data_IF_168898646512
#
_entry.id   IF_168898646512
#
_cell.length_a   1.000
_cell.length_b   1.000
_cell.length_c   1.000
_cell.angle_alpha   90.00
_cell.angle_beta   90.00
_cell.angle_gamma   90.00
#
_symmetry.space_group_name_H-M   'P 1'
#
loop_
_entity.id
_entity.type
_entity.pdbx_description
1 polymer ?
#
# COMPACT_ATOMS: atom_id res chain seq x y z
N UNK A 1 5.18 -37.83 -49.39
CA UNK A 1 3.76 -38.05 -48.78
C UNK A 1 3.69 -38.37 -47.49
N UNK A 2 3.43 -37.96 -46.45
CA UNK A 2 2.20 -36.93 -46.25
C UNK A 2 2.45 -36.23 -45.44
N UNK A 3 1.94 -34.68 -45.53
CA UNK A 3 1.90 -33.41 -45.05
C UNK A 3 1.13 -33.46 -43.48
N UNK A 4 1.62 -32.61 -42.74
CA UNK A 4 0.95 -31.43 -41.62
C UNK A 4 0.25 -32.55 -40.35
N UNK A 5 0.00 -32.37 -39.02
CA UNK A 5 -0.28 -31.12 -38.67
C UNK A 5 0.68 -29.71 -37.72
N UNK A 6 0.97 -29.03 -38.04
CA UNK A 6 1.30 -27.95 -37.14
C UNK A 6 0.35 -26.76 -36.34
N UNK A 7 -0.47 -27.16 -35.20
CA UNK A 7 -1.73 -26.71 -34.91
C UNK A 7 -1.22 -24.78 -34.03
N UNK A 8 -2.04 -24.36 -35.51
CA UNK A 8 -1.74 -22.93 -35.29
C UNK A 8 -2.70 -22.41 -34.15
N UNK A 9 -2.19 -22.39 -33.46
CA UNK A 9 -2.41 -21.79 -31.54
C UNK A 9 -3.03 -20.19 -32.13
N UNK A 10 -4.15 -20.11 -32.49
CA UNK A 10 -4.19 -18.94 -33.00
C UNK A 10 -4.70 -18.03 -31.52
N UNK A 11 -3.48 -17.39 -31.08
CA UNK A 11 -3.71 -16.38 -30.36
C UNK A 11 -4.97 -15.31 -29.60
N UNK A 12 -5.63 -15.62 -29.45
CA UNK A 12 -7.12 -15.11 -28.90
C UNK A 12 -6.80 -13.13 -28.75
N UNK A 13 -7.47 -12.78 -29.98
CA UNK A 13 -7.20 -11.42 -29.97
C UNK A 13 -7.59 -10.81 -28.61
N UNK A 14 -6.86 -10.50 -27.50
CA UNK A 14 -7.50 -9.66 -26.56
C UNK A 14 -8.62 -8.24 -27.10
N UNK A 15 -9.16 -8.37 -25.99
CA UNK A 15 -10.33 -7.25 -25.98
C UNK A 15 -8.88 -5.91 -25.97
N UNK A 16 -9.73 -4.68 -26.13
CA UNK A 16 -8.62 -3.41 -26.31
C UNK A 16 -8.87 -3.11 -24.08
N UNK A 17 -9.47 -2.97 -23.40
CA UNK A 17 -9.26 -3.48 -22.20
C UNK A 17 -7.98 -4.50 -21.36
N UNK A 18 -8.80 -5.81 -21.89
CA UNK A 18 -7.37 -6.64 -21.40
C UNK A 18 -5.50 -6.48 -21.91
N UNK A 19 -6.01 -5.74 -23.11
CA UNK A 19 -4.21 -5.53 -23.59
C UNK A 19 -3.80 -3.61 -22.77
N UNK A 20 -4.79 -3.41 -22.42
CA UNK A 20 -4.72 -1.90 -21.21
C UNK A 20 -4.03 -2.36 -20.00
N UNK A 21 -4.83 -3.28 -19.42
CA UNK A 21 -4.45 -4.14 -18.57
C UNK A 21 -3.32 -4.69 -18.30
N UNK A 22 -3.08 -5.61 -19.44
CA UNK A 22 -1.29 -6.38 -19.66
C UNK A 22 -0.50 -5.07 -19.49
N UNK A 23 -0.68 -3.71 -20.41
CA UNK A 23 0.54 -3.00 -19.95
C UNK A 23 0.59 -2.79 -18.67
N UNK A 24 -0.36 -1.92 -18.44
CA UNK A 24 -0.20 -1.66 -16.92
C UNK A 24 0.54 -2.89 -15.85
N UNK A 25 0.00 -4.02 -16.10
CA UNK A 25 0.90 -4.85 -15.33
C UNK A 25 2.41 -5.16 -15.28
N UNK A 26 2.99 -5.03 -16.75
CA UNK A 26 4.28 -4.91 -16.71
C UNK A 26 4.67 -3.49 -16.49
N UNK A 27 4.05 -2.24 -17.03
CA UNK A 27 4.29 -1.25 -16.31
C UNK A 27 4.65 -0.86 -14.88
N UNK A 28 4.00 -1.94 -14.08
CA UNK A 28 3.92 -1.91 -12.57
C UNK A 28 5.59 -2.61 -12.38
N UNK A 29 5.63 -3.42 -13.23
CA UNK A 29 6.88 -4.72 -12.61
C UNK A 29 8.33 -3.72 -13.41
N UNK A 30 7.71 -3.17 -14.29
CA UNK A 30 8.94 -2.07 -14.86
C UNK A 30 9.35 -0.76 -13.83
N UNK A 31 8.41 -0.04 -13.40
CA UNK A 31 8.62 0.57 -11.99
C UNK A 31 8.88 0.41 -10.76
N UNK A 32 8.68 -0.79 -10.71
CA UNK A 32 8.97 -1.60 -9.39
C UNK A 32 11.00 -1.48 -9.40
N UNK A 33 10.99 -2.15 -10.87
CA UNK A 33 12.26 -2.52 -10.77
C UNK A 33 13.27 -1.23 -11.19
N UNK A 34 13.13 -0.40 -12.26
CA UNK A 34 14.13 0.94 -12.53
C UNK A 34 13.45 1.81 -12.05
N UNK A 35 12.50 2.07 -11.54
CA UNK A 35 11.70 3.39 -10.96
C UNK A 35 11.29 4.63 -12.04
N UNK A 36 10.90 5.78 -12.19
CA UNK A 36 10.44 6.64 -12.88
C UNK A 36 10.96 7.33 -13.78
N UNK A 37 12.30 7.01 -13.71
CA UNK A 37 13.27 7.99 -14.43
C UNK A 37 13.52 7.85 -15.74
N UNK A 38 13.40 6.17 -16.19
CA UNK A 38 13.50 5.13 -17.46
C UNK A 38 12.56 6.27 -18.30
N UNK A 39 12.94 5.96 -19.71
CA UNK A 39 11.98 6.89 -20.89
C UNK A 39 11.28 6.06 -21.60
N UNK A 40 9.99 6.55 -21.85
CA UNK A 40 8.67 5.60 -22.60
C UNK A 40 9.55 5.21 -23.67
N UNK A 41 10.49 4.86 -24.43
CA UNK A 41 11.12 4.16 -25.68
C UNK A 41 11.57 3.11 -24.54
N UNK A 42 12.43 2.84 -23.57
CA UNK A 42 12.94 1.99 -22.90
C UNK A 42 11.39 1.18 -22.38
N UNK A 43 10.59 1.42 -21.52
CA UNK A 43 9.11 0.85 -21.19
C UNK A 43 8.14 0.50 -22.52
N UNK A 44 8.45 0.89 -23.69
CA UNK A 44 8.04 0.24 -24.83
C UNK A 44 8.65 -1.15 -25.34
N UNK A 45 9.90 -0.54 -24.67
CA UNK A 45 11.02 -1.94 -25.20
C UNK A 45 10.77 -3.16 -24.58
N UNK A 46 10.55 -2.59 -23.25
CA UNK A 46 10.15 -3.90 -22.25
C UNK A 46 8.82 -4.47 -22.32
N UNK A 47 7.84 -3.42 -22.31
CA UNK A 47 6.43 -4.13 -22.67
C UNK A 47 6.56 -5.13 -23.90
N UNK A 48 7.60 -5.14 -25.00
CA UNK A 48 7.58 -5.65 -26.33
C UNK A 48 6.84 -4.53 -27.81
N UNK A 49 6.51 -4.08 -27.53
CA UNK A 49 5.40 -3.09 -28.24
C UNK A 49 6.31 -2.16 -28.84
N UNK A 50 5.47 -1.34 -29.65
CA UNK A 50 6.01 0.05 -30.23
C UNK A 50 5.84 0.95 -29.18
N UNK A 51 6.77 2.27 -29.56
CA UNK A 51 6.06 3.57 -28.55
C UNK A 51 4.44 4.24 -28.97
N UNK A 52 4.30 4.00 -29.96
CA UNK A 52 3.45 4.72 -30.53
C UNK A 52 2.11 3.30 -30.45
N UNK A 53 2.30 2.31 -30.45
CA UNK A 53 0.82 1.61 -30.02
C UNK A 53 0.88 1.43 -28.35
N UNK A 54 2.00 1.77 -27.64
CA UNK A 54 2.07 1.99 -26.22
C UNK A 54 0.76 3.40 -25.70
N UNK A 55 1.68 4.90 -26.82
CA UNK A 55 0.46 5.89 -26.71
C UNK A 55 -0.57 5.51 -27.29
N UNK A 56 -1.11 4.69 -27.79
CA UNK A 56 -2.94 4.30 -28.58
C UNK A 56 -3.65 4.16 -27.16
N UNK A 57 -2.67 3.54 -26.26
CA UNK A 57 -3.81 3.41 -24.45
C UNK A 57 -3.60 4.11 -23.46
N UNK A 58 -2.55 4.73 -23.69
CA UNK A 58 -2.04 6.24 -22.54
C UNK A 58 -1.46 7.34 -22.98
N UNK A 59 -2.04 8.53 -23.44
CA UNK A 59 -2.30 9.86 -24.11
C UNK A 59 -1.07 10.79 -23.80
N UNK A 60 0.06 10.12 -22.53
CA UNK A 60 1.06 10.33 -21.75
C UNK A 60 1.94 9.38 -20.88
N UNK A 61 3.18 9.31 -20.80
CA UNK A 61 3.78 8.66 -19.93
C UNK A 61 2.87 8.75 -18.11
N UNK A 62 2.51 10.09 -17.92
CA UNK A 62 2.08 10.59 -16.44
C UNK A 62 0.88 9.59 -16.44
N UNK A 63 0.14 9.10 -17.66
CA UNK A 63 -1.36 8.81 -17.60
C UNK A 63 -1.44 7.10 -17.29
N UNK A 64 -0.10 6.46 -17.83
CA UNK A 64 0.57 5.28 -17.56
C UNK A 64 0.95 5.73 -15.84
N UNK A 65 1.67 6.08 -15.48
CA UNK A 65 2.14 6.27 -14.08
C UNK A 65 0.45 6.81 -13.15
N UNK A 66 -0.20 7.17 -13.88
CA UNK A 66 -1.57 7.58 -13.06
C UNK A 66 -2.40 6.18 -13.12
N UNK A 67 -2.33 5.19 -13.75
CA UNK A 67 -3.13 4.12 -14.02
C UNK A 67 -2.18 2.99 -13.07
N UNK A 68 -1.14 2.95 -12.88
CA UNK A 68 0.14 2.25 -12.06
C UNK A 68 -0.33 2.93 -10.74
N UNK A 69 -0.54 3.52 -10.25
CA UNK A 69 -0.76 4.18 -8.84
C UNK A 69 -2.44 3.85 -8.52
N UNK A 70 -3.38 3.70 -9.50
CA UNK A 70 -4.64 3.33 -9.36
C UNK A 70 -4.61 2.07 -9.25
N UNK A 71 -3.62 1.57 -9.65
CA UNK A 71 -3.41 0.04 -9.54
C UNK A 71 -3.24 -0.41 -8.68
N UNK A 72 -1.88 -0.04 -8.31
CA UNK A 72 -1.63 -0.32 -7.24
C UNK A 72 -1.71 -0.24 -5.36
N UNK A 73 -2.27 1.00 -5.36
CA UNK A 73 -2.43 1.91 -4.14
C UNK A 73 -4.20 2.01 -3.95
N UNK A 74 -4.57 2.36 -5.23
CA UNK A 74 -6.05 2.86 -4.80
C UNK A 74 -6.98 1.53 -4.95
N UNK A 75 -6.91 0.53 -5.65
CA UNK A 75 -7.93 -0.76 -6.00
C UNK A 75 -7.14 -1.83 -5.09
N UNK A 76 -5.66 -1.54 -4.53
CA UNK A 76 -5.87 -2.61 -3.34
C UNK A 76 -5.72 -2.13 -1.83
N UNK A 77 -6.37 -0.79 -1.62
CA UNK A 77 -7.07 -0.74 -0.89
C UNK A 77 -8.54 -0.75 -0.09
N UNK A 78 -8.02 -2.09 0.46
CA UNK A 78 -9.75 -2.78 1.04
C UNK A 78 -10.55 -2.19 1.83
N UNK A 79 -11.79 -1.69 1.19
CA UNK A 79 -12.92 -0.97 2.26
C UNK A 79 -13.11 -1.64 3.28
N UNK A 80 -13.14 -2.75 3.49
CA UNK A 80 -13.77 -3.33 4.45
C UNK A 80 -12.63 -3.39 6.13
N UNK A 81 -11.42 -2.68 5.70
CA UNK A 81 -10.49 -2.00 6.78
C UNK A 81 -11.18 -0.99 7.55
N UNK A 82 -12.03 -0.31 7.13
CA UNK A 82 -12.40 0.61 7.57
C UNK A 82 -13.38 0.41 8.80
N UNK A 83 -14.76 -0.17 8.20
CA UNK A 83 -15.70 -1.28 9.19
C UNK A 83 -15.00 -2.17 9.96
N UNK A 84 -13.99 -2.48 9.84
CA UNK A 84 -13.51 -3.49 10.65
C UNK A 84 -12.33 -2.51 12.05
N UNK A 85 -11.92 -1.26 11.43
CA UNK A 85 -11.66 -0.21 12.40
C UNK A 85 -12.88 -0.06 13.32
N UNK A 86 -14.36 0.27 12.76
CA UNK A 86 -14.76 0.97 13.67
C UNK A 86 -16.09 0.02 13.77
N UNK A 87 -15.89 -1.15 14.18
CA UNK A 87 -16.37 -2.60 15.27
C UNK A 87 -16.11 -2.60 16.31
N UNK A 88 -16.95 -2.06 16.81
CA UNK A 88 -16.92 -1.22 18.57
C UNK A 88 -17.29 -2.63 19.30
N UNK A 89 -18.06 -3.06 18.68
CA UNK A 89 -18.12 -4.92 19.39
C UNK A 89 -16.72 -5.66 19.93
N UNK A 90 -15.94 -5.30 19.00
CA UNK A 90 -14.68 -5.78 19.17
C UNK A 90 -13.29 -4.95 20.29
N UNK A 91 -12.82 -5.59 21.29
CA UNK A 91 -11.67 -4.55 21.88
C UNK A 91 -10.67 -3.90 20.43
N UNK A 92 -10.72 -2.86 20.81
CA UNK A 92 -9.74 -1.97 19.94
C UNK A 92 -8.31 -2.62 19.48
N UNK A 93 -7.93 -3.14 20.34
CA UNK A 93 -6.34 -4.05 20.16
C UNK A 93 -6.82 -5.18 19.43
N UNK A 94 -7.90 -5.88 19.21
CA UNK A 94 -8.03 -7.06 18.38
C UNK A 94 -8.29 -6.81 17.10
N UNK A 95 -8.98 -5.17 17.00
CA UNK A 95 -9.39 -4.72 15.54
C UNK A 95 -7.79 -4.10 14.96
N UNK A 96 -6.98 -3.66 15.60
CA UNK A 96 -5.57 -3.11 15.22
C UNK A 96 -4.81 -4.30 14.53
N UNK A 97 -5.12 -5.17 15.79
CA UNK A 97 -4.18 -7.07 15.04
C UNK A 97 -4.28 -7.07 13.86
N UNK A 98 -6.07 -7.42 13.73
CA UNK A 98 -6.33 -8.38 12.57
C UNK A 98 -6.17 -6.84 11.34
N UNK A 99 -6.50 -5.72 11.40
CA UNK A 99 -6.10 -4.83 10.48
C UNK A 99 -4.91 -5.04 9.88
N UNK A 100 -4.00 -4.66 11.02
CA UNK A 100 -2.15 -4.36 10.40
C UNK A 100 -1.52 -5.62 10.16
N UNK A 101 -2.15 -7.16 10.34
CA UNK A 101 -1.78 -7.93 9.37
C UNK A 101 -2.66 -7.75 8.19
N UNK A 102 -3.30 -7.76 8.31
CA UNK A 102 -4.04 -7.63 6.96
C UNK A 102 -3.56 -6.73 6.05
N UNK A 103 -3.18 -5.23 6.56
CA UNK A 103 -2.64 -4.39 5.62
C UNK A 103 -1.23 -4.72 5.42
N UNK A 104 -0.60 -5.46 6.06
CA UNK A 104 1.04 -5.67 5.95
C UNK A 104 1.03 -6.50 4.72
N UNK A 105 -0.01 -7.63 4.43
CA UNK A 105 -0.11 -8.69 3.17
C UNK A 105 -0.35 -7.46 2.20
N UNK A 106 -0.63 -6.63 2.07
CA UNK A 106 -1.32 -5.62 0.94
C UNK A 106 0.72 -5.10 0.40
N UNK A 107 0.78 -4.13 1.61
CA UNK A 107 1.38 -2.92 1.95
C UNK A 107 3.13 -3.73 1.85
N UNK A 108 3.22 -4.84 1.77
CA UNK A 108 4.79 -5.59 1.91
C UNK A 108 4.83 -6.31 0.77
N UNK A 109 4.13 -5.98 -0.33
CA UNK A 109 3.86 -6.45 -1.89
C UNK A 109 5.78 -5.81 -2.28
N UNK A 110 6.37 -6.61 -2.98
CA UNK A 110 7.26 -5.98 -3.82
C UNK A 110 7.11 -5.08 -4.41
N UNK A 111 5.99 -4.82 -5.26
CA UNK A 111 5.81 -3.74 -6.40
C UNK A 111 5.70 -2.65 -5.51
N UNK A 112 4.18 -2.61 -4.70
CA UNK A 112 4.06 -1.56 -3.82
C UNK A 112 4.98 -0.97 -3.40
N UNK A 113 6.26 -1.68 -2.47
CA UNK A 113 7.10 -0.97 -1.69
C UNK A 113 7.80 -0.27 -2.59
N UNK A 114 8.65 -1.15 -3.44
CA UNK A 114 9.54 -0.37 -4.19
C UNK A 114 9.11 0.67 -5.24
N UNK A 115 7.70 0.77 -5.88
CA UNK A 115 7.30 1.70 -6.25
C UNK A 115 6.89 3.05 -5.34
N UNK A 116 6.57 2.50 -4.17
CA UNK A 116 6.29 3.94 -3.03
C UNK A 116 7.71 4.24 -2.56
N UNK A 117 8.88 3.64 -2.64
CA UNK A 117 10.05 4.44 -2.51
C UNK A 117 10.47 5.23 -3.59
N UNK A 118 10.22 4.86 -4.75
CA UNK A 118 10.69 5.54 -6.19
C UNK A 118 9.96 6.84 -6.40
N UNK A 119 8.58 6.53 -5.91
CA UNK A 119 7.59 7.93 -5.74
C UNK A 119 8.25 8.95 -5.31
N UNK A 120 8.73 8.74 -3.93
CA UNK A 120 9.39 9.52 -2.92
C UNK A 120 10.07 10.38 -3.50
N UNK A 121 11.44 9.62 -4.21
CA UNK A 121 12.50 10.33 -4.45
C UNK A 121 12.30 11.38 -5.96
N UNK A 122 10.77 11.10 -6.47
CA UNK A 122 10.35 11.53 -7.76
C UNK A 122 9.39 12.78 -7.62
N UNK A 123 9.96 13.35 -6.51
CA UNK A 123 8.67 14.47 -6.37
C UNK A 123 7.15 14.43 -5.41
N UNK A 124 7.31 12.73 -5.04
CA UNK A 124 6.81 12.51 -3.93
C UNK A 124 4.90 12.52 -4.47
N UNK A 125 4.62 12.93 -4.99
CA UNK A 125 3.44 13.17 -4.98
C UNK A 125 2.11 11.98 -4.86
N UNK A 126 2.52 10.42 -5.49
CA UNK A 126 1.80 9.40 -4.96
C UNK A 126 2.04 9.18 -3.67
N UNK A 127 3.61 9.65 -2.82
CA UNK A 127 3.27 9.27 -1.54
C UNK A 127 2.82 10.11 -0.49
N UNK A 128 2.21 11.64 -0.82
CA UNK A 128 1.60 12.76 -0.59
C UNK A 128 0.38 11.95 -0.23
N UNK A 129 -0.49 11.63 -1.89
CA UNK A 129 -1.67 11.41 -1.75
C UNK A 129 -2.12 10.00 -0.86
N UNK A 130 -0.97 9.18 -1.36
CA UNK A 130 -1.35 7.64 0.10
C UNK A 130 -1.38 8.20 1.59
N UNK A 131 -0.27 8.95 2.08
CA UNK A 131 0.16 9.22 3.39
C UNK A 131 -1.13 9.73 3.62
N UNK A 132 -2.06 10.96 3.01
CA UNK A 132 -2.73 11.53 3.28
C UNK A 132 -4.31 10.79 3.61
N UNK A 133 -4.09 9.58 2.81
CA UNK A 133 -5.32 8.30 2.84
C UNK A 133 -5.22 7.74 3.99
N UNK A 134 -3.77 7.12 4.54
CA UNK A 134 -3.67 6.58 5.80
C UNK A 134 -4.29 7.44 6.80
N UNK A 135 -3.43 8.62 7.16
CA UNK A 135 -3.93 9.60 8.15
C UNK A 135 -5.84 10.02 8.13
N UNK A 136 -6.12 9.87 7.21
CA UNK A 136 -7.40 10.28 7.26
C UNK A 136 -8.51 9.19 7.34
N UNK A 137 -7.51 8.20 6.99
CA UNK A 137 -8.86 6.37 6.86
C UNK A 137 -8.21 5.60 7.61
N UNK A 138 -7.10 5.74 8.31
CA UNK A 138 -6.45 5.01 9.87
C UNK A 138 -6.37 5.26 10.69
N UNK A 139 -5.18 6.42 10.55
CA UNK A 139 -4.41 6.74 11.58
C UNK A 139 -5.83 7.87 12.44
N UNK A 140 -6.28 8.64 11.80
CA UNK A 140 -7.78 9.34 12.74
C UNK A 140 -8.69 8.24 13.40
N UNK A 141 -9.15 7.64 12.48
CA UNK A 141 -10.20 6.78 12.78
C UNK A 141 -9.54 5.74 14.16
N UNK A 142 -8.52 5.19 14.43
CA UNK A 142 -7.77 4.26 15.39
C UNK A 142 -7.63 5.17 16.92
N UNK A 143 -7.51 6.69 16.45
CA UNK A 143 -7.45 7.74 17.69
C UNK A 143 -8.88 8.30 17.88
N UNK A 144 -9.80 8.38 17.11
CA UNK A 144 -11.54 8.33 17.58
C UNK A 144 -11.99 7.05 18.18
N UNK A 145 -11.89 5.92 17.69
CA UNK A 145 -12.11 4.77 18.03
C UNK A 145 -11.18 4.49 19.75
N UNK A 146 -10.50 4.65 19.89
CA UNK A 146 -9.41 5.07 21.63
C UNK A 146 -9.70 5.46 22.16
N UNK A 147 -10.81 6.96 21.86
CA UNK A 147 -11.10 7.86 22.56
C UNK A 147 -12.44 7.41 23.28
N UNK A 148 -13.50 6.91 21.90
CA UNK A 148 -14.57 6.16 22.21
C UNK A 148 -14.40 5.22 23.08
N UNK A 149 -13.83 4.13 23.19
CA UNK A 149 -13.34 2.85 24.08
C UNK A 149 -12.92 3.38 25.63
N UNK A 150 -12.14 4.61 26.01
CA UNK A 150 -11.86 5.32 27.89
C UNK A 150 -12.82 6.17 27.66
N UNK A 151 -13.89 6.18 27.04
CA UNK A 151 -14.67 7.05 26.88
C UNK A 151 -14.29 8.73 27.47
N UNK A 152 -13.24 8.91 26.31
CA UNK A 152 -12.58 10.39 26.84
C UNK A 152 -13.54 11.38 25.50
N UNK A 153 -13.48 12.74 25.76
CA UNK A 153 -14.67 13.59 24.87
C UNK A 153 -14.20 13.19 23.37
N UNK A 154 -15.57 13.70 22.36
CA UNK A 154 -15.39 13.70 21.23
C UNK A 154 -14.92 15.19 20.56
N UNK A 155 -13.63 14.88 20.14
CA UNK A 155 -13.39 16.17 19.57
C UNK A 155 -12.24 15.94 18.33
N UNK A 156 -11.90 17.25 17.98
CA UNK A 156 -11.02 16.96 16.72
C UNK A 156 -9.62 16.04 17.38
N UNK A 157 -9.10 15.33 16.37
CA UNK A 157 -7.98 14.51 16.84
C UNK A 157 -6.88 15.50 16.51
N UNK A 158 -5.87 15.80 17.09
CA UNK A 158 -4.86 16.46 17.92
C UNK A 158 -3.63 16.05 17.21
N UNK A 159 -2.40 17.30 16.22
CA UNK A 159 -1.61 16.94 15.78
C UNK A 159 -0.53 15.72 16.78
N UNK A 160 -0.27 15.94 18.38
CA UNK A 160 0.29 15.26 19.01
C UNK A 160 -0.03 13.74 18.79
N UNK A 161 -1.56 13.20 19.14
CA UNK A 161 -2.27 12.05 19.14
C UNK A 161 -1.74 11.19 17.63
N UNK A 162 -1.63 12.25 16.55
CA UNK A 162 -1.52 12.05 15.07
C UNK A 162 -0.40 11.24 14.85
N UNK A 163 0.94 11.70 15.57
CA UNK A 163 2.36 11.65 15.56
C UNK A 163 2.31 10.34 16.05
N UNK A 164 1.64 9.96 17.49
CA UNK A 164 1.76 8.94 17.92
C UNK A 164 1.46 7.85 17.15
N UNK A 165 0.26 7.59 16.56
CA UNK A 165 -0.53 6.98 15.62
C UNK A 165 0.51 6.58 14.70
N UNK A 166 1.58 7.92 13.74
CA UNK A 166 2.72 7.34 12.83
C UNK A 166 3.62 7.08 13.03
N UNK A 167 4.12 7.13 14.40
CA UNK A 167 5.19 6.11 14.85
C UNK A 167 5.53 5.11 14.85
N UNK A 168 4.01 4.62 15.34
CA UNK A 168 3.86 2.99 15.36
C UNK A 168 3.40 3.02 13.76
N UNK A 169 2.84 2.88 12.91
CA UNK A 169 2.70 3.21 11.29
C UNK A 169 3.67 2.95 10.49
N UNK A 170 4.90 3.39 10.89
CA UNK A 170 5.91 3.81 10.34
C UNK A 170 6.90 2.97 10.45
N UNK A 171 6.80 2.41 12.24
CA UNK A 171 7.80 1.48 12.52
C UNK A 171 7.46 0.01 12.30
N UNK A 172 6.12 -0.32 11.83
CA UNK A 172 5.76 -1.32 10.83
C UNK A 172 5.75 -1.64 9.72
N UNK A 173 5.69 -0.27 9.20
CA UNK A 173 5.92 0.34 7.63
C UNK A 173 7.48 0.00 7.36
N UNK A 174 8.45 0.73 8.20
CA UNK A 174 10.19 0.19 8.57
C UNK A 174 10.77 -1.28 8.68
N UNK A 175 9.54 -2.24 9.11
CA UNK A 175 10.23 -3.88 9.18
C UNK A 175 10.03 -3.80 7.72
N UNK A 176 8.84 -3.85 6.77
CA UNK A 176 8.88 -4.11 5.92
C UNK A 176 9.79 -3.66 4.41
N UNK A 177 10.43 -2.45 4.48
CA UNK A 177 11.73 -2.11 4.26
C UNK A 177 12.55 -3.07 4.54
N UNK A 178 13.19 -3.28 5.60
CA UNK A 178 14.49 -3.93 6.59
C UNK A 178 14.17 -5.00 5.68
N UNK A 179 12.89 -5.71 5.64
CA UNK A 179 12.88 -7.13 5.27
C UNK A 179 12.62 -7.47 3.59
N UNK A 180 12.22 -6.96 3.19
CA UNK A 180 11.30 -6.78 1.42
C UNK A 180 12.79 -6.31 0.51
N UNK A 181 12.90 -5.08 1.04
CA UNK A 181 13.62 -3.73 0.28
C UNK A 181 15.70 -4.02 0.55
N UNK A 182 15.60 -4.53 1.96
CA UNK A 182 17.16 -4.09 2.52
C UNK A 182 17.47 -5.88 2.20
N UNK A 183 16.70 -6.83 2.22
CA UNK A 183 16.81 -7.94 2.32
C UNK A 183 17.35 -8.70 3.93
N UNK A 184 17.52 -7.83 4.98
CA UNK A 184 17.64 -8.23 6.21
C UNK A 184 17.14 -9.32 6.93
N UNK A 185 17.51 -10.13 7.35
CA UNK A 185 16.68 -11.47 8.05
C UNK A 185 16.15 -10.70 9.48
N UNK A 186 14.74 -10.99 9.91
CA UNK A 186 14.51 -10.48 10.82
C UNK A 186 15.03 -11.01 12.22
N UNK A 187 15.18 -9.99 12.91
CA UNK A 187 15.34 -10.82 14.38
C UNK A 187 14.24 -11.35 15.50
N UNK A 188 12.91 -10.52 15.16
CA UNK A 188 11.63 -11.13 15.32
C UNK A 188 10.46 -10.89 14.62
N UNK A 189 9.68 -11.86 14.26
CA UNK A 189 8.76 -12.11 13.26
C UNK A 189 8.07 -10.79 13.47
N UNK A 190 7.28 -10.84 11.66
CA UNK A 190 6.33 -9.67 11.67
C UNK A 190 5.42 -9.80 13.16
N UNK A 191 4.09 -10.71 13.36
CA UNK A 191 3.45 -10.62 13.92
C UNK A 191 3.91 -10.16 15.43
N UNK A 192 5.40 -10.34 15.88
CA UNK A 192 5.84 -9.70 17.06
C UNK A 192 5.65 -8.68 17.31
N UNK A 193 6.48 -8.16 16.11
CA UNK A 193 6.57 -6.32 15.58
C UNK A 193 5.60 -5.79 15.80
N UNK A 194 3.87 -6.13 15.16
CA UNK A 194 2.87 -5.97 15.21
C UNK A 194 2.58 -5.73 16.24
N UNK A 195 2.12 -6.65 16.87
CA UNK A 195 1.71 -6.66 18.53
C UNK A 195 2.69 -5.82 19.59
N UNK A 196 3.78 -5.69 19.59
CA UNK A 196 4.53 -4.49 20.48
C UNK A 196 4.14 -3.53 19.68
N UNK A 197 4.19 -2.95 18.90
CA UNK A 197 3.98 -1.89 18.17
C UNK A 197 2.15 -1.41 18.34
N UNK A 198 1.74 -2.01 18.32
CA UNK A 198 -0.37 -1.88 18.75
C UNK A 198 0.16 -1.42 20.27
N UNK A 199 0.50 -2.14 21.26
CA UNK A 199 0.76 -2.46 22.34
C UNK A 199 1.45 -0.82 23.09
N UNK A 200 2.55 -0.59 22.12
CA UNK A 200 3.21 0.96 22.24
C UNK A 200 2.17 1.85 21.94
N UNK A 201 1.57 1.97 20.69
CA UNK A 201 0.39 3.01 20.51
C UNK A 201 -0.39 2.68 21.55
N UNK A 202 -0.89 1.64 22.22
CA UNK A 202 -2.09 2.28 23.51
C UNK A 202 -1.81 2.77 24.32
N UNK A 203 -0.30 2.04 24.82
CA UNK A 203 0.24 2.67 25.94
C UNK A 203 0.73 4.10 26.09
N UNK A 204 0.97 4.54 24.81
CA UNK A 204 1.35 5.69 24.52
C UNK A 204 0.32 6.79 24.37
N UNK A 205 -1.18 6.62 24.04
CA UNK A 205 -2.69 7.19 24.39
C UNK A 205 -3.00 7.51 25.83
N UNK A 206 -2.73 5.98 26.50
CA UNK A 206 -3.03 6.17 27.88
C UNK A 206 -2.02 7.26 28.55
N UNK A 207 -0.85 7.19 28.17
CA UNK A 207 0.46 8.28 28.66
C UNK A 207 0.10 9.37 28.28
N UNK A 208 -0.89 9.93 27.55
CA UNK A 208 -0.81 10.86 26.83
C UNK A 208 -2.49 11.82 27.23
N UNK A 209 -3.18 10.37 27.51
CA UNK A 209 -4.70 11.41 27.65
C UNK A 209 -4.89 11.08 29.52
N UNK A 210 -3.61 10.61 30.26
CA UNK A 210 -3.67 10.52 32.12
C UNK A 210 -4.34 9.10 32.44
N UNK A 211 -4.85 8.21 31.24
CA UNK A 211 -5.69 7.14 31.25
C UNK A 211 -4.86 5.90 32.66
N UNK A 212 -5.50 6.00 33.42
CA UNK A 212 -5.02 5.55 34.79
C UNK A 212 -4.95 3.61 34.14
N UNK A 213 -3.64 2.71 34.07
CA UNK A 213 -3.60 1.45 33.73
C UNK A 213 -4.78 0.43 34.83
N UNK A 214 -5.27 -0.14 34.08
CA UNK A 214 -6.40 -1.43 34.11
C UNK A 214 -5.44 -2.47 34.68
N UNK A 215 -5.32 -2.91 35.72
CA UNK A 215 -4.46 -3.82 37.00
C UNK A 215 -4.81 -5.23 36.10
#
# INVERSE_FOLDING_TARGET
>A
MTDAIAGNDKRKRLSSEERRDEFVQKAIEFFAEEGFSSSTRDLAKRLGVTQPLLYRYFDSKNDLISEVYETVYVRRWRTDWEDLLAERSVPLRDRLLTFYRAYTDVVFQRDWMRIFLFAGLKGGEINRRYIDRVRGRVLEPIIREYRYENGLPESDVTPEETELAWSVHGGIYYFGVRTEIYGQKPIKGLDYVIETSIDGLLNGLDRFHGVARRR
#
